data_IF_777588971433
#
_entry.id   IF_777588971433
#
_cell.length_a   1.000
_cell.length_b   1.000
_cell.length_c   1.000
_cell.angle_alpha   90.00
_cell.angle_beta   90.00
_cell.angle_gamma   90.00
#
_symmetry.space_group_name_H-M   'P 1'
#
loop_
_entity.id
_entity.type
_entity.pdbx_description
1 polymer ?
#
# COMPACT_ATOMS: atom_id res chain seq x y z
N UNK A 1 -18.68 -15.27 -1.54
CA UNK A 1 -18.76 -13.55 -1.51
C UNK A 1 -18.36 -12.86 -2.72
N UNK A 2 -19.63 -11.83 -2.61
CA UNK A 2 -20.19 -11.36 -3.94
C UNK A 2 -18.86 -10.33 -4.12
N UNK A 3 -18.37 -10.70 -5.44
CA UNK A 3 -16.96 -9.56 -5.87
C UNK A 3 -17.04 -8.31 -5.81
N UNK A 4 -16.29 -7.64 -5.54
CA UNK A 4 -16.53 -6.05 -5.55
C UNK A 4 -17.20 -4.89 -6.12
N UNK A 5 -17.94 -4.39 -7.23
CA UNK A 5 -18.43 -3.79 -7.82
C UNK A 5 -18.16 -2.57 -8.33
N UNK A 6 -16.90 -1.70 -8.97
CA UNK A 6 -16.67 -0.71 -9.21
C UNK A 6 -17.77 -0.03 -9.73
N UNK A 7 -17.64 1.56 -9.55
CA UNK A 7 -18.78 2.33 -9.92
C UNK A 7 -18.01 3.51 -11.08
N UNK A 8 -16.55 3.46 -10.84
CA UNK A 8 -15.66 4.69 -11.14
C UNK A 8 -15.65 3.87 -12.63
N UNK A 9 -16.86 3.92 -13.84
CA UNK A 9 -16.62 3.53 -15.20
C UNK A 9 -16.40 5.25 -16.12
N UNK A 10 -16.84 6.41 -15.42
CA UNK A 10 -16.33 7.45 -15.97
C UNK A 10 -15.13 7.68 -16.10
N UNK A 11 -14.09 7.48 -14.98
CA UNK A 11 -13.10 7.57 -14.71
C UNK A 11 -12.13 6.63 -15.30
N UNK A 12 -12.28 5.53 -16.08
CA UNK A 12 -11.48 4.34 -16.36
C UNK A 12 -11.69 4.74 -18.06
N UNK A 13 -13.04 5.52 -18.42
CA UNK A 13 -12.83 5.71 -19.72
C UNK A 13 -11.58 7.15 -19.96
N UNK A 14 -11.77 7.74 -19.03
CA UNK A 14 -11.55 9.21 -18.96
C UNK A 14 -10.10 9.17 -18.95
N UNK A 15 -9.74 8.67 -17.71
CA UNK A 15 -8.31 8.54 -17.17
C UNK A 15 -6.97 8.98 -18.40
N UNK A 16 -6.80 8.28 -19.73
CA UNK A 16 -6.06 8.66 -20.35
C UNK A 16 -5.92 9.93 -21.36
N UNK A 17 -7.16 10.55 -21.08
CA UNK A 17 -7.49 12.24 -21.33
C UNK A 17 -6.59 13.09 -20.72
N UNK A 18 -6.63 12.66 -18.92
CA UNK A 18 -6.13 13.70 -18.36
C UNK A 18 -4.24 13.39 -18.35
N UNK A 19 -3.93 12.28 -19.50
CA UNK A 19 -2.22 12.60 -19.85
C UNK A 19 -1.54 13.40 -20.39
N UNK A 20 -0.84 14.28 -20.08
CA UNK A 20 -0.36 15.58 -20.63
C UNK A 20 -1.03 17.28 -19.77
N UNK A 21 -2.13 16.63 -18.93
CA UNK A 21 -2.60 17.68 -17.95
C UNK A 21 -1.42 18.01 -17.06
N UNK A 22 -1.94 19.25 -15.94
CA UNK A 22 -1.09 19.02 -15.30
C UNK A 22 -1.17 18.22 -13.77
N UNK A 23 -0.01 17.92 -13.24
CA UNK A 23 -0.20 16.64 -12.13
C UNK A 23 -0.30 17.59 -10.87
N UNK A 24 -0.67 17.80 -9.82
CA UNK A 24 -0.80 17.73 -8.38
C UNK A 24 -1.05 16.68 -7.70
N UNK A 25 0.29 15.89 -7.11
CA UNK A 25 0.14 14.55 -6.40
C UNK A 25 0.61 15.06 -4.80
N UNK A 26 -0.71 14.20 -4.04
CA UNK A 26 -0.15 14.48 -2.72
C UNK A 26 0.29 13.00 -2.09
N UNK A 27 1.50 12.61 -2.20
CA UNK A 27 2.30 11.73 -1.61
C UNK A 27 1.80 11.14 0.07
N UNK A 28 1.24 9.74 0.60
CA UNK A 28 0.86 10.11 2.24
C UNK A 28 0.78 8.58 2.37
N UNK A 29 1.14 8.29 4.18
CA UNK A 29 1.41 6.93 4.33
C UNK A 29 -0.24 6.76 4.94
N UNK A 30 -0.92 5.84 4.86
CA UNK A 30 -2.00 5.56 5.85
C UNK A 30 -2.40 5.62 7.29
N UNK A 31 -1.15 4.94 8.00
CA UNK A 31 -1.70 4.83 9.01
C UNK A 31 -0.57 5.81 9.98
N UNK A 32 -0.13 6.95 9.28
CA UNK A 32 -0.07 7.93 9.75
C UNK A 32 -0.42 9.60 9.33
N UNK A 33 -1.39 9.70 8.27
CA UNK A 33 -1.75 10.46 7.99
C UNK A 33 -2.48 11.22 8.91
N UNK A 34 -3.68 10.65 9.38
CA UNK A 34 -4.58 10.92 10.45
C UNK A 34 -4.55 9.48 11.20
N UNK A 35 -4.67 9.72 12.77
CA UNK A 35 -5.32 8.81 13.75
C UNK A 35 -6.14 9.23 14.54
N UNK A 36 -7.01 8.18 14.75
CA UNK A 36 -7.85 8.70 15.96
C UNK A 36 -7.65 8.95 17.42
N UNK A 37 -8.01 9.15 18.47
CA UNK A 37 -7.71 9.59 19.63
C UNK A 37 -7.70 7.61 20.03
N UNK A 38 -6.56 7.36 21.42
CA UNK A 38 -6.45 6.30 21.82
C UNK A 38 -6.99 6.58 23.31
N UNK A 39 -7.70 6.02 23.88
CA UNK A 39 -7.80 5.75 25.46
C UNK A 39 -7.39 5.12 26.60
N UNK A 40 -7.14 4.76 27.49
CA UNK A 40 -6.71 3.92 28.54
C UNK A 40 -8.75 3.39 28.93
N UNK A 41 -8.15 2.34 30.01
CA UNK A 41 -9.05 1.82 30.93
C UNK A 41 -9.92 2.75 31.53
N UNK A 42 -9.30 3.76 32.20
CA UNK A 42 -9.93 4.72 32.74
C UNK A 42 -10.75 5.86 31.92
N UNK A 43 -10.46 5.75 30.65
CA UNK A 43 -11.28 6.84 29.72
C UNK A 43 -10.29 7.89 29.71
N UNK A 44 -8.87 8.14 30.13
CA UNK A 44 -7.89 9.06 28.99
C UNK A 44 -7.40 9.13 28.31
N UNK A 45 -7.24 9.99 27.42
CA UNK A 45 -6.92 9.94 26.25
C UNK A 45 -5.22 9.93 26.38
N UNK A 46 -4.45 8.99 25.55
CA UNK A 46 -3.17 8.55 25.41
C UNK A 46 -2.38 9.65 24.97
N UNK A 47 -1.55 9.82 25.12
CA UNK A 47 0.06 10.79 24.24
C UNK A 47 0.20 9.63 23.12
N UNK A 48 0.52 10.41 22.34
CA UNK A 48 1.60 9.65 20.97
C UNK A 48 2.61 8.76 21.57
N UNK A 49 3.24 9.07 22.79
CA UNK A 49 4.65 8.49 22.63
C UNK A 49 3.80 7.25 23.71
N UNK A 50 2.74 7.53 24.70
CA UNK A 50 1.81 6.32 25.81
C UNK A 50 1.64 5.34 25.03
N UNK A 51 0.77 5.60 23.59
CA UNK A 51 0.68 4.85 22.40
C UNK A 51 1.16 3.56 21.65
N UNK A 52 2.74 4.65 21.86
CA UNK A 52 3.98 3.97 21.13
C UNK A 52 4.61 3.14 21.90
N UNK A 53 4.69 3.31 23.47
CA UNK A 53 5.13 2.56 24.56
C UNK A 53 4.29 1.51 24.81
N UNK A 54 3.07 1.64 24.67
CA UNK A 54 1.86 0.38 24.99
C UNK A 54 2.18 -0.85 24.16
N UNK A 55 2.77 -0.35 22.71
CA UNK A 55 1.97 -0.87 21.64
C UNK A 55 0.47 -0.84 21.11
N UNK A 56 -0.09 0.03 20.78
CA UNK A 56 -1.53 -0.06 20.67
C UNK A 56 -1.52 1.19 19.04
N UNK A 57 -0.73 1.08 18.65
CA UNK A 57 -0.89 1.86 17.38
C UNK A 57 -1.62 2.01 16.73
N UNK A 58 -1.87 0.50 16.26
CA UNK A 58 -3.03 0.33 15.36
C UNK A 58 -4.27 0.88 15.69
N UNK A 59 -4.70 0.65 17.03
CA UNK A 59 -5.99 1.43 17.64
C UNK A 59 -5.99 2.68 17.04
N UNK A 60 -4.97 3.50 16.91
CA UNK A 60 -5.07 4.64 16.43
C UNK A 60 -5.80 4.84 14.56
N UNK A 61 -5.75 3.94 13.47
CA UNK A 61 -5.63 3.68 12.63
C UNK A 61 -6.89 4.11 11.68
N UNK A 62 -6.83 4.51 11.01
CA UNK A 62 -8.60 4.61 10.13
C UNK A 62 -7.98 3.61 9.03
N UNK A 63 -9.82 2.76 9.30
CA UNK A 63 -9.96 1.89 8.23
C UNK A 63 -9.80 2.74 6.40
N UNK A 64 -9.58 1.48 5.35
CA UNK A 64 -9.80 2.52 3.79
C UNK A 64 -11.57 3.32 3.72
N UNK A 65 -11.84 2.71 4.43
CA UNK A 65 -13.54 3.08 4.03
C UNK A 65 -13.80 4.38 5.32
N UNK A 66 -13.40 4.32 6.24
CA UNK A 66 -13.53 5.63 6.88
C UNK A 66 -12.45 7.00 6.53
N UNK A 67 -11.46 6.60 5.77
CA UNK A 67 -10.83 7.72 5.99
C UNK A 67 -10.87 8.44 3.73
N UNK A 68 -11.55 7.49 3.50
CA UNK A 68 -11.63 7.62 1.73
C UNK A 68 -12.50 8.91 2.17
N UNK A 69 -14.12 9.39 2.75
CA UNK A 69 -14.27 10.68 2.84
C UNK A 69 -13.44 11.83 3.00
N UNK A 70 -12.93 11.04 4.18
CA UNK A 70 -11.83 13.07 4.47
C UNK A 70 -10.98 13.00 3.55
N UNK A 71 -10.06 12.08 3.00
CA UNK A 71 -8.84 11.97 1.89
C UNK A 71 -9.35 12.87 0.84
N UNK A 72 -10.87 12.84 0.48
CA UNK A 72 -11.28 13.07 -0.47
C UNK A 72 -11.72 14.70 -0.70
N UNK A 73 -12.59 15.20 0.64
CA UNK A 73 -12.58 16.19 0.92
C UNK A 73 -11.05 17.40 0.99
N UNK A 74 -10.16 16.93 1.61
CA UNK A 74 -8.81 17.40 1.62
C UNK A 74 -8.02 17.38 1.04
N UNK A 75 -8.40 16.73 -0.18
CA UNK A 75 -7.46 16.48 -1.54
C UNK A 75 -8.04 17.77 -2.21
N UNK A 76 -9.13 17.94 -2.56
CA UNK A 76 -10.47 18.80 -3.46
C UNK A 76 -9.99 20.48 -3.01
N UNK A 77 -9.96 20.32 -1.51
CA UNK A 77 -9.48 21.77 -0.56
C UNK A 77 -8.62 22.25 -1.45
N UNK A 78 -7.20 21.59 -0.86
CA UNK A 78 -5.67 21.53 -1.32
C UNK A 78 -5.37 21.96 -2.66
N UNK A 79 -6.62 21.55 -3.79
CA UNK A 79 -6.56 21.39 -5.03
C UNK A 79 -5.39 20.36 -5.87
N UNK A 80 -5.53 18.85 -4.96
CA UNK A 80 -4.52 17.93 -5.31
C UNK A 80 -5.91 16.93 -6.66
N UNK A 81 -5.26 16.79 -7.99
CA UNK A 81 -5.72 16.10 -8.58
C UNK A 81 -5.53 14.47 -8.36
N UNK A 82 -4.24 14.04 -8.20
CA UNK A 82 -4.19 12.60 -7.71
C UNK A 82 -3.15 12.44 -6.12
N UNK A 83 -3.98 11.41 -5.70
CA UNK A 83 -2.61 10.38 -4.14
C UNK A 83 -2.12 9.79 -4.48
N UNK A 84 -1.02 9.62 -4.05
CA UNK A 84 0.29 8.64 -4.18
C UNK A 84 -0.04 8.13 -2.53
N UNK A 85 -0.61 6.83 -2.69
CA UNK A 85 0.39 5.85 -1.79
C UNK A 85 1.36 5.57 -1.28
N UNK A 86 2.30 5.64 -0.37
CA UNK A 86 3.03 4.86 -0.08
C UNK A 86 2.84 3.18 0.09
N UNK A 87 3.59 2.35 -0.29
CA UNK A 87 3.24 1.12 -0.68
C UNK A 87 2.14 0.63 -0.03
N UNK A 88 1.32 -0.22 -0.20
CA UNK A 88 -0.24 -0.80 0.30
C UNK A 88 -0.33 -2.47 0.44
N UNK A 89 0.98 -2.46 -0.71
CA UNK A 89 1.48 -4.31 -0.34
C UNK A 89 1.62 -5.03 0.73
N UNK A 90 0.88 -5.93 1.26
CA UNK A 90 1.24 -6.63 2.46
C UNK A 90 2.61 -6.42 3.10
N UNK A 91 3.03 -6.13 4.21
CA UNK A 91 4.50 -6.16 4.57
C UNK A 91 4.01 -6.36 6.39
N UNK A 92 5.15 -6.88 6.37
CA UNK A 92 5.39 -7.46 8.15
C UNK A 92 5.52 -6.00 9.31
N UNK A 93 6.47 -5.67 8.84
CA UNK A 93 6.70 -4.27 9.97
C UNK A 93 6.39 -2.96 9.43
N UNK A 94 5.59 -2.03 10.53
CA UNK A 94 5.07 -0.93 10.21
C UNK A 94 6.37 0.55 10.12
N UNK A 95 6.84 0.00 10.89
CA UNK A 95 7.81 0.94 10.74
C UNK A 95 9.01 1.11 8.89
N UNK A 96 8.73 -0.17 8.33
CA UNK A 96 8.87 0.08 6.95
C UNK A 96 8.08 0.80 5.92
N UNK A 97 6.69 1.17 6.37
CA UNK A 97 6.16 1.97 5.70
C UNK A 97 5.89 1.22 4.73
N UNK A 98 5.62 -0.01 4.54
CA UNK A 98 5.54 -0.49 3.64
C UNK A 98 6.50 -1.18 2.25
N UNK A 99 7.43 -0.47 2.44
CA UNK A 99 8.85 -1.10 1.54
C UNK A 99 9.41 -2.29 2.31
N UNK A 100 9.18 -3.38 2.74
CA UNK A 100 9.24 -4.46 2.91
C UNK A 100 8.46 -5.25 2.81
N UNK A 101 8.03 -5.66 1.16
CA UNK A 101 7.16 -6.48 1.13
C UNK A 101 7.47 -7.86 1.16
N UNK A 102 6.19 -8.62 1.78
CA UNK A 102 5.81 -10.18 2.05
C UNK A 102 4.73 -10.28 0.74
N UNK A 103 3.48 -9.32 1.02
CA UNK A 103 2.60 -10.23 -0.25
C UNK A 103 2.17 -9.17 -1.64
N UNK A 104 3.27 -9.68 -2.48
CA UNK A 104 2.92 -8.78 -3.86
C UNK A 104 1.17 -8.87 -4.46
N UNK A 105 0.99 -9.53 -4.10
CA UNK A 105 -0.57 -9.68 -4.64
C UNK A 105 -1.38 -9.46 -3.73
N UNK A 106 -1.29 -8.89 -2.36
CA UNK A 106 -2.15 -8.60 -1.42
C UNK A 106 -2.40 -7.25 -0.94
N UNK A 107 -3.64 -6.43 -0.67
CA UNK A 107 -3.59 -5.06 -0.09
C UNK A 107 -3.15 -5.81 1.37
N UNK A 108 -2.00 -4.52 2.18
CA UNK A 108 -2.54 -4.57 3.45
C UNK A 108 -3.18 -4.97 4.52
N UNK A 109 -4.07 -5.78 5.32
CA UNK A 109 -5.25 -5.80 6.12
C UNK A 109 -5.08 -4.70 7.56
N UNK A 110 -4.02 -3.98 7.40
CA UNK A 110 -3.90 -3.37 8.56
C UNK A 110 -5.16 -2.16 8.50
N UNK A 111 -5.68 -1.82 7.21
CA UNK A 111 -6.37 -0.73 7.41
C UNK A 111 -8.25 -1.25 7.00
N UNK A 112 -7.45 -2.49 7.09
CA UNK A 112 -9.25 -3.38 6.42
C UNK A 112 -9.15 -4.20 5.26
N UNK A 113 -10.31 -5.32 4.58
CA UNK A 113 -9.99 -5.74 3.43
C UNK A 113 -9.65 -5.36 2.18
N UNK A 114 -9.50 -6.11 1.16
CA UNK A 114 -9.15 -5.93 -0.30
C UNK A 114 -10.17 -5.14 -0.85
N UNK A 115 -11.92 -5.27 -0.80
CA UNK A 115 -13.05 -4.57 -0.91
C UNK A 115 -13.27 -3.30 -0.32
N UNK A 116 -12.55 -3.20 0.53
CA UNK A 116 -12.56 -1.61 1.50
C UNK A 116 -10.87 -0.88 0.90
N UNK A 117 -9.92 -1.33 0.47
CA UNK A 117 -9.38 -0.72 -0.61
C UNK A 117 -9.93 -0.78 -1.83
N UNK A 118 -10.56 -1.20 -2.43
CA UNK A 118 -11.45 -0.93 -3.20
C UNK A 118 -12.59 0.08 -3.38
N UNK A 119 -13.04 -0.14 -2.25
CA UNK A 119 -14.14 0.91 -2.42
C UNK A 119 -13.72 2.41 -1.89
N UNK A 120 -12.04 2.71 -1.06
CA UNK A 120 -11.41 3.70 -1.24
C UNK A 120 -10.86 4.53 -2.89
N UNK A 121 -10.33 3.34 -3.92
CA UNK A 121 -10.28 3.52 -4.80
C UNK A 121 -11.08 4.07 -5.37
N UNK A 122 -12.45 3.65 -5.90
CA UNK A 122 -13.51 4.04 -6.07
C UNK A 122 -14.03 5.23 -5.91
N UNK A 123 -14.02 5.53 -4.32
CA UNK A 123 -14.57 6.82 -4.27
C UNK A 123 -13.28 7.91 -4.16
N UNK A 124 -12.32 7.60 -4.97
CA UNK A 124 -11.71 8.71 -5.17
C UNK A 124 -11.64 9.03 -6.96
N UNK A 125 -11.96 8.19 -7.74
CA UNK A 125 -12.53 7.88 -9.27
C UNK A 125 -13.78 8.51 -9.21
N UNK A 126 -14.52 8.30 -8.40
CA UNK A 126 -15.82 9.14 -8.41
C UNK A 126 -15.93 10.96 -7.89
N UNK A 127 -14.94 11.10 -7.23
CA UNK A 127 -14.43 12.57 -7.32
C UNK A 127 -13.48 12.96 -8.30
N UNK A 128 -13.09 12.15 -9.08
CA UNK A 128 -11.94 13.12 -10.21
C UNK A 128 -10.78 12.74 -9.84
N UNK A 129 -10.32 12.19 -8.75
CA UNK A 129 -9.02 11.99 -7.97
C UNK A 129 -8.71 10.71 -8.59
N UNK A 130 -6.95 10.93 -9.21
CA UNK A 130 -6.33 9.49 -9.56
C UNK A 130 -5.99 9.29 -8.00
N UNK A 131 -5.14 7.25 -8.14
CA UNK A 131 -4.75 6.92 -7.22
C UNK A 131 -3.38 6.29 -7.77
N UNK A 132 -2.19 6.71 -7.24
CA UNK A 132 -0.88 5.97 -7.59
C UNK A 132 -0.68 5.44 -6.39
N UNK A 133 -0.17 3.92 -6.30
CA UNK A 133 0.35 3.27 -5.56
C UNK A 133 1.97 3.07 -5.76
N UNK A 134 2.75 3.17 -4.90
CA UNK A 134 4.15 3.21 -4.88
C UNK A 134 4.14 1.27 -4.60
N UNK A 135 4.83 0.67 -5.95
CA UNK A 135 5.26 -0.53 -6.04
C UNK A 135 6.72 -0.53 -5.73
N UNK A 136 7.19 -1.74 -5.26
CA UNK A 136 8.61 -1.89 -4.97
C UNK A 136 8.83 -3.08 -5.54
N UNK A 137 9.21 -3.08 -6.55
CA UNK A 137 9.80 -4.71 -7.09
C UNK A 137 11.39 -4.80 -6.92
N UNK A 138 11.73 -4.13 -6.19
CA UNK A 138 13.31 -4.34 -5.99
C UNK A 138 14.11 -5.34 -5.02
N UNK A 139 12.97 -5.09 -3.60
CA UNK A 139 13.19 -6.27 -3.02
C UNK A 139 12.18 -7.23 -2.15
N UNK A 140 12.48 -7.15 -1.05
CA UNK A 140 11.52 -8.27 -0.02
C UNK A 140 12.01 -8.68 1.35
N UNK A 141 11.41 -8.50 2.11
CA UNK A 141 11.09 -8.62 3.42
C UNK A 141 11.91 -10.34 3.77
N UNK A 142 12.26 -10.45 4.54
CA UNK A 142 13.09 -11.87 4.84
C UNK A 142 12.36 -12.55 5.88
N UNK A 143 11.23 -12.65 6.39
CA UNK A 143 10.26 -12.94 7.15
C UNK A 143 10.12 -14.75 7.01
N UNK A 144 9.94 -15.41 7.34
CA UNK A 144 10.15 -17.18 7.73
C UNK A 144 8.98 -17.61 6.67
N UNK A 145 7.90 -16.73 6.44
CA UNK A 145 6.63 -16.75 5.46
C UNK A 145 6.50 -16.35 4.35
N UNK A 146 7.93 -15.32 3.88
CA UNK A 146 7.70 -15.10 2.82
C UNK A 146 8.49 -15.31 1.66
N UNK A 147 8.98 -14.60 0.84
CA UNK A 147 10.04 -15.21 -0.47
C UNK A 147 11.22 -15.68 -0.21
N UNK A 148 11.68 -15.59 0.86
CA UNK A 148 13.11 -16.03 1.21
C UNK A 148 13.33 -17.43 0.78
N UNK A 149 14.07 -18.15 0.01
CA UNK A 149 14.68 -19.86 0.21
C UNK A 149 12.95 -20.46 0.64
N UNK A 150 11.94 -19.82 -0.78
CA UNK A 150 10.50 -20.16 -0.50
C UNK A 150 10.53 -21.63 -1.08
N UNK A 151 12.06 -22.43 -1.56
CA UNK A 151 11.91 -23.75 -2.28
C UNK A 151 12.93 -24.26 -1.23
N UNK A 152 13.30 -23.79 -0.03
CA UNK A 152 14.83 -24.17 0.24
C UNK A 152 16.26 -23.63 -0.34
N UNK A 153 16.02 -22.84 -2.04
CA UNK A 153 16.64 -22.77 -2.71
C UNK A 153 16.94 -21.45 -3.21
N UNK A 154 17.49 -20.40 -3.34
CA UNK A 154 17.55 -19.40 -3.77
C UNK A 154 16.86 -18.72 -5.46
N UNK A 155 15.26 -18.76 -5.26
CA UNK A 155 14.16 -18.49 -6.27
C UNK A 155 13.84 -17.90 -6.69
N UNK A 156 13.55 -16.63 -6.36
CA UNK A 156 13.45 -15.33 -6.29
C UNK A 156 15.05 -14.18 -5.97
N UNK A 157 15.57 -14.26 -4.96
CA UNK A 157 16.76 -13.87 -4.75
C UNK A 157 17.97 -13.95 -5.31
N UNK A 158 19.42 -13.26 -5.36
CA UNK A 158 20.54 -13.82 -5.75
C UNK A 158 21.43 -14.34 -4.43
N UNK A 159 22.11 -15.54 -5.19
CA UNK A 159 22.44 -16.49 -4.11
C UNK A 159 23.70 -15.60 -3.14
N UNK A 160 24.42 -15.04 -3.54
CA UNK A 160 25.80 -14.29 -3.02
C UNK A 160 25.54 -12.82 -1.90
N UNK A 161 25.88 -12.71 -0.80
CA UNK A 161 25.11 -11.78 0.02
C UNK A 161 25.80 -10.13 -0.62
N UNK A 162 27.00 -10.09 -1.50
CA UNK A 162 27.22 -8.83 -1.91
C UNK A 162 26.26 -8.38 -2.79
N UNK A 163 25.30 -9.00 -3.46
CA UNK A 163 24.46 -8.44 -4.38
C UNK A 163 22.73 -8.59 -4.00
N UNK A 164 23.35 -9.85 -3.10
CA UNK A 164 21.35 -10.22 -2.25
C UNK A 164 21.07 -9.33 -1.17
N UNK A 165 21.84 -8.81 -0.18
CA UNK A 165 21.02 -7.70 0.22
C UNK A 165 20.93 -6.50 0.32
N UNK A 166 19.73 -5.73 0.19
CA UNK A 166 19.58 -4.29 0.49
C UNK A 166 20.01 -3.67 1.69
N UNK A 167 20.91 -2.01 1.74
CA UNK A 167 21.32 -1.63 2.56
C UNK A 167 20.17 -1.51 3.86
N UNK A 168 18.78 -1.72 3.29
CA UNK A 168 17.64 -2.18 4.30
C UNK A 168 17.73 -3.40 4.84
N UNK A 169 18.49 -4.96 4.41
CA UNK A 169 18.52 -5.75 5.35
C UNK A 169 17.82 -6.96 4.68
N UNK A 170 16.91 -6.60 2.90
CA UNK A 170 16.04 -6.94 2.46
C UNK A 170 16.81 -8.00 1.88
N UNK A 171 16.03 -9.09 0.31
CA UNK A 171 16.65 -9.54 -0.44
C UNK A 171 16.37 -9.18 -1.57
N UNK A 172 17.05 -9.12 -2.11
CA UNK A 172 17.46 -8.41 -3.73
C UNK A 172 16.75 -9.22 -4.56
N UNK A 173 15.80 -9.42 -5.46
CA UNK A 173 15.38 -10.36 -6.45
C UNK A 173 16.28 -9.68 -7.85
N UNK A 174 16.48 -11.20 -7.89
CA UNK A 174 17.16 -11.64 -9.33
C UNK A 174 16.44 -11.34 -10.37
N UNK A 175 16.37 -9.93 -11.33
CA UNK A 175 15.71 -9.10 -12.35
C UNK A 175 16.21 -10.17 -13.85
N UNK A 176 17.42 -10.75 -13.41
CA UNK A 176 17.81 -11.29 -15.03
C UNK A 176 16.97 -13.01 -15.04
N UNK A 177 15.95 -13.24 -14.22
CA UNK A 177 15.59 -14.74 -14.17
C UNK A 177 14.29 -14.37 -15.17
N UNK A 178 13.67 -14.85 -15.72
CA UNK A 178 12.27 -14.94 -16.81
C UNK A 178 10.93 -14.68 -15.51
N UNK A 179 11.17 -15.84 -14.40
CA UNK A 179 10.42 -16.39 -13.67
C UNK A 179 10.36 -15.47 -12.64
N UNK A 180 10.90 -14.40 -12.47
CA UNK A 180 10.93 -13.69 -11.39
C UNK A 180 10.30 -11.90 -12.06
N UNK A 181 10.65 -12.01 -13.36
CA UNK A 181 10.20 -10.66 -14.15
C UNK A 181 9.07 -10.95 -14.16
N UNK A 182 7.99 -12.43 -14.65
CA UNK A 182 7.15 -12.87 -14.78
C UNK A 182 6.22 -12.46 -13.40
N UNK A 183 6.76 -13.00 -12.69
CA UNK A 183 6.69 -12.71 -11.23
C UNK A 183 5.87 -11.43 -10.33
N UNK A 184 7.15 -10.23 -11.08
CA UNK A 184 6.97 -8.93 -10.90
C UNK A 184 5.92 -8.28 -11.54
N UNK A 185 6.43 -8.58 -13.12
CA UNK A 185 4.99 -7.54 -14.18
C UNK A 185 3.38 -8.34 -13.64
N UNK A 186 3.35 -9.91 -13.27
CA UNK A 186 1.77 -10.28 -12.89
C UNK A 186 1.59 -9.62 -12.12
N UNK A 187 2.51 -9.09 -10.16
CA UNK A 187 1.91 -8.35 -9.51
C UNK A 187 1.73 -6.91 -10.05
N UNK A 188 2.34 -6.17 -10.50
CA UNK A 188 2.02 -5.26 -11.48
C UNK A 188 0.77 -4.82 -12.01
N UNK A 189 0.43 -6.01 -12.89
CA UNK A 189 -0.76 -6.33 -13.66
C UNK A 189 -1.96 -6.66 -12.58
N UNK A 190 -1.86 -7.35 -11.84
CA UNK A 190 -2.73 -7.60 -10.67
C UNK A 190 -3.54 -6.04 -9.85
N UNK A 191 -2.29 -5.28 -9.73
CA UNK A 191 -2.85 -4.32 -8.81
C UNK A 191 -3.33 -3.14 -10.08
N UNK A 192 -2.86 -3.09 -11.43
CA UNK A 192 -3.63 -2.16 -12.32
C UNK A 192 -4.95 -2.73 -13.11
N UNK A 193 -5.32 -4.14 -12.66
CA UNK A 193 -6.72 -4.55 -13.24
C UNK A 193 -7.43 -4.63 -11.60
N UNK A 194 -6.86 -5.56 -10.65
CA UNK A 194 -7.96 -5.47 -9.70
C UNK A 194 -8.26 -3.83 -8.88
N UNK A 195 -7.58 -3.31 -8.57
CA UNK A 195 -7.78 -2.12 -7.98
C UNK A 195 -8.07 -0.30 -9.36
N UNK A 196 -7.56 -0.97 -10.23
CA UNK A 196 -7.92 0.18 -11.64
C UNK A 196 -6.95 1.14 -11.64
#
# INVERSE_FOLDING_TARGET
>A
MDEYTFGDARWMRTRNECKGGPLNVYEMHMGSWHCKPVYDENGKQLTPEEVIETDRVAEGWYTYREIAPMLVEYLKEQGYNYVEFMPLSEHPCDESWGYQNTGFFSPTARYGTADDLKFLIDTLHKNGIGAIMDYVPVHFALDGYGLAKYDGTNLYEHPTDDVGYSEWGSKNFIHSKGEVQTFLKSAANYWLTEYH
#
